data_IF_766921320959
#
_entry.id   IF_766921320959
#
_cell.length_a   1.000
_cell.length_b   1.000
_cell.length_c   1.000
_cell.angle_alpha   90.00
_cell.angle_beta   90.00
_cell.angle_gamma   90.00
#
_symmetry.space_group_name_H-M   'P 1'
#
loop_
_entity.id
_entity.type
_entity.pdbx_description
1 polymer ?
#
# COMPACT_ATOMS: atom_id res chain seq x y z
N UNK A 1 8.37 -11.49 2.51
CA UNK A 1 7.41 -12.62 2.49
C UNK A 1 6.50 -12.38 3.97
N UNK A 2 6.93 -11.22 4.47
CA UNK A 2 5.79 -11.15 6.07
C UNK A 2 5.18 -9.56 4.91
N UNK A 3 5.31 -8.88 4.32
CA UNK A 3 4.57 -7.74 3.91
C UNK A 3 3.32 -8.54 3.10
N UNK A 4 3.52 -9.04 1.98
CA UNK A 4 2.72 -9.64 1.57
C UNK A 4 1.29 -10.62 2.01
N UNK A 5 1.87 -11.34 3.29
CA UNK A 5 1.21 -12.06 4.18
C UNK A 5 0.23 -10.76 4.89
N UNK A 6 0.86 -9.96 5.64
CA UNK A 6 0.21 -9.47 6.18
C UNK A 6 -1.37 -8.38 5.31
N UNK A 7 -0.70 -8.08 4.52
CA UNK A 7 -1.61 -7.77 3.14
C UNK A 7 -2.87 -8.58 3.23
N UNK A 8 -2.56 -9.51 2.99
CA UNK A 8 -3.88 -10.69 2.39
C UNK A 8 -4.56 -10.79 3.71
N UNK A 9 -3.81 -10.67 5.08
CA UNK A 9 -4.80 -10.94 6.10
C UNK A 9 -5.82 -9.55 7.12
N UNK A 10 -5.23 -8.65 6.08
CA UNK A 10 -6.07 -7.09 6.09
C UNK A 10 -7.52 -7.21 6.20
N UNK A 11 -8.40 -6.68 6.95
CA UNK A 11 -9.96 -6.67 7.05
C UNK A 11 -10.37 -5.61 5.58
N UNK A 12 -9.16 -4.82 5.02
CA UNK A 12 -9.33 -3.90 3.94
C UNK A 12 -9.30 -4.45 2.47
N UNK A 13 -10.59 -4.41 2.05
CA UNK A 13 -10.13 -4.84 0.97
C UNK A 13 -9.39 -4.08 -0.20
N UNK A 14 -8.26 -5.27 -0.73
CA UNK A 14 -7.01 -4.16 -1.38
C UNK A 14 -8.00 -4.32 -2.60
N UNK A 15 -7.95 -3.17 -3.32
CA UNK A 15 -8.63 -3.45 -4.73
C UNK A 15 -7.42 -3.37 -5.84
N UNK A 16 -5.92 -2.31 -5.54
CA UNK A 16 -4.92 -2.92 -6.58
C UNK A 16 -3.72 -2.20 -5.23
N UNK A 17 -2.69 -3.60 -5.40
CA UNK A 17 -1.83 -3.51 -4.36
C UNK A 17 -0.31 -3.67 -5.37
N UNK A 18 0.93 -3.10 -5.34
CA UNK A 18 2.23 -3.50 -6.41
C UNK A 18 2.99 -2.57 -5.94
N UNK A 19 4.61 -3.14 -6.22
CA UNK A 19 5.50 -1.98 -6.10
C UNK A 19 5.45 -1.27 -7.43
N UNK A 20 5.40 0.07 -7.48
CA UNK A 20 6.12 0.87 -8.79
C UNK A 20 8.05 0.25 -8.94
N UNK A 21 8.33 0.57 -10.00
CA UNK A 21 9.28 0.29 -10.80
C UNK A 21 9.98 1.23 -11.07
N UNK A 22 11.26 1.07 -11.15
CA UNK A 22 11.90 2.13 -11.49
C UNK A 22 12.06 2.47 -12.94
N UNK A 23 12.30 1.76 -13.76
CA UNK A 23 11.61 1.86 -15.23
C UNK A 23 11.19 0.50 -15.75
N UNK A 24 10.58 0.42 -17.02
CA UNK A 24 9.98 -0.51 -17.38
C UNK A 24 11.18 -1.47 -18.07
N UNK A 25 12.30 -1.26 -17.90
CA UNK A 25 13.27 -2.37 -18.59
C UNK A 25 13.75 -2.88 -17.21
N UNK A 26 13.92 -2.34 -15.64
CA UNK A 26 13.97 -2.59 -14.25
C UNK A 26 13.35 -3.28 -13.25
N UNK A 27 13.79 -4.50 -13.13
CA UNK A 27 12.59 -5.40 -11.79
C UNK A 27 13.00 -4.57 -10.16
N UNK A 28 13.60 -3.58 -10.31
CA UNK A 28 14.03 -2.39 -9.01
C UNK A 28 12.54 -1.90 -8.78
N UNK A 29 12.03 -2.39 -7.89
CA UNK A 29 11.00 -1.80 -7.02
C UNK A 29 11.69 -0.36 -6.19
N UNK A 30 10.68 0.70 -6.26
CA UNK A 30 11.27 2.23 -5.41
C UNK A 30 10.20 2.27 -4.54
N UNK A 31 8.67 1.50 -4.75
CA UNK A 31 7.49 2.30 -3.96
C UNK A 31 6.82 1.33 -3.76
N UNK A 32 5.84 1.71 -2.66
CA UNK A 32 4.52 0.48 -2.39
C UNK A 32 3.51 1.51 -3.01
N UNK A 33 2.49 0.97 -3.94
CA UNK A 33 1.79 1.46 -4.43
C UNK A 33 0.11 0.73 -4.54
N UNK A 34 -0.92 1.09 -3.24
CA UNK A 34 -1.99 0.75 -3.19
C UNK A 34 -3.50 1.67 -3.35
N UNK A 35 -4.52 0.83 -3.91
CA UNK A 35 -5.91 1.22 -3.84
C UNK A 35 -6.51 0.47 -2.90
N UNK A 36 -7.18 0.79 -2.00
CA UNK A 36 -8.03 -0.09 -1.00
C UNK A 36 -9.70 0.61 -0.87
N UNK A 37 -10.09 0.00 -0.32
CA UNK A 37 -11.84 0.13 0.23
C UNK A 37 -11.54 0.27 1.55
N UNK A 38 -11.76 1.15 1.99
CA UNK A 38 -11.84 1.19 3.67
C UNK A 38 -13.15 2.42 4.48
N UNK A 39 -13.48 2.46 4.73
CA UNK A 39 -14.96 3.35 5.78
C UNK A 39 -14.41 4.51 6.12
N UNK A 40 -12.75 4.80 6.63
CA UNK A 40 -12.43 5.65 7.17
C UNK A 40 -10.63 5.63 6.55
N UNK A 41 -10.41 7.24 6.52
CA UNK A 41 -9.07 7.22 6.29
C UNK A 41 -8.43 6.47 7.70
N UNK A 42 -8.73 6.73 8.63
CA UNK A 42 -8.02 6.22 9.96
C UNK A 42 -7.88 4.91 9.52
N UNK A 43 -8.52 3.87 9.15
CA UNK A 43 -8.46 2.95 8.99
C UNK A 43 -7.14 1.97 8.27
N UNK A 44 -7.28 2.86 6.69
CA UNK A 44 -5.95 3.09 6.06
C UNK A 44 -4.96 3.03 6.66
N UNK A 45 -4.41 4.65 7.88
CA UNK A 45 -3.67 4.61 8.36
C UNK A 45 -3.36 3.99 9.40
N UNK A 46 -4.06 2.80 10.37
CA UNK A 46 -3.80 2.11 11.26
C UNK A 46 -3.27 0.52 10.24
N UNK A 47 -4.11 0.56 9.12
CA UNK A 47 -3.39 -0.76 8.48
C UNK A 47 -1.67 -0.19 7.78
N UNK A 48 -1.50 0.87 7.31
CA UNK A 48 -0.45 1.49 6.50
C UNK A 48 0.55 0.89 8.17
N UNK A 49 0.69 1.79 9.48
CA UNK A 49 1.17 1.68 10.57
C UNK A 49 1.61 0.24 11.09
N UNK A 50 0.90 -0.68 10.96
CA UNK A 50 0.44 -2.16 11.20
C UNK A 50 1.55 -3.23 10.00
N UNK A 51 1.98 -2.24 8.88
CA UNK A 51 2.69 -2.84 7.82
C UNK A 51 3.88 -2.96 8.38
N UNK A 52 4.82 -4.16 7.96
CA UNK A 52 5.85 -4.95 8.14
C UNK A 52 7.32 -3.67 7.92
N UNK A 53 6.94 -3.06 6.93
CA UNK A 53 7.56 -2.40 5.82
C UNK A 53 7.79 -0.92 6.69
N UNK A 54 6.81 -0.53 7.10
CA UNK A 54 6.20 0.84 7.57
C UNK A 54 7.16 0.58 9.30
N UNK A 55 6.92 -0.33 9.91
CA UNK A 55 7.50 -0.63 11.00
C UNK A 55 9.05 -0.46 10.93
N UNK A 56 9.29 -1.11 9.76
CA UNK A 56 11.48 -1.78 9.62
C UNK A 56 11.81 0.34 9.29
N UNK A 57 10.91 0.88 8.95
CA UNK A 57 11.47 2.03 8.36
C UNK A 57 11.83 2.52 7.28
N UNK A 58 11.08 1.63 6.17
CA UNK A 58 11.63 1.19 4.58
C UNK A 58 11.24 2.51 3.67
N UNK A 59 10.15 3.39 4.13
CA UNK A 59 9.21 4.14 3.57
C UNK A 59 10.09 5.56 4.25
N UNK A 60 10.66 6.12 2.87
CA UNK A 60 11.40 7.76 3.19
C UNK A 60 9.89 8.50 3.04
N UNK A 61 9.12 8.47 2.55
CA UNK A 61 7.80 9.55 2.19
C UNK A 61 6.41 8.71 1.91
N UNK A 62 5.31 9.12 2.67
CA UNK A 62 4.25 8.43 2.77
C UNK A 62 2.73 9.13 2.30
N UNK A 63 2.33 9.12 1.32
CA UNK A 63 0.85 9.85 1.20
C UNK A 63 -0.31 8.97 1.40
N UNK A 64 -1.03 9.37 1.89
CA UNK A 64 -2.34 8.94 2.06
C UNK A 64 -3.04 9.45 1.55
N UNK A 65 -4.19 9.23 0.65
CA UNK A 65 -5.02 10.15 0.48
C UNK A 65 -6.39 9.38 -0.10
N UNK A 66 -7.80 10.17 0.32
CA UNK A 66 -9.02 9.84 -0.05
C UNK A 66 -9.05 9.64 -1.70
N UNK A 67 -8.95 8.83 -2.40
CA UNK A 67 -9.01 8.74 -4.32
C UNK A 67 -10.46 8.40 -4.66
N UNK A 68 -11.01 9.19 -5.70
CA UNK A 68 -12.75 9.58 -6.16
C UNK A 68 -12.73 8.48 -7.19
N UNK A 69 -13.15 7.24 -7.51
CA UNK A 69 -12.78 6.27 -8.37
C UNK A 69 -13.87 6.88 -9.49
N UNK A 70 -13.58 6.99 -10.52
CA UNK A 70 -14.72 8.31 -11.39
C UNK A 70 -14.97 7.17 -12.90
N UNK A 71 -13.94 5.92 -12.79
CA UNK A 71 -13.75 5.40 -14.37
C UNK A 71 -12.93 4.04 -13.47
N UNK A 72 -13.37 2.80 -14.28
CA UNK A 72 -12.73 1.39 -14.22
C UNK A 72 -13.47 0.22 -13.21
#
# INVERSE_FOLDING_TARGET
>A
MQHRAYLQEQPLKLVVAGPLCESDESDGNIASFMIVEADSIEDVRRMHDGDPFTRAGVFGDVHIHRWDKHIG
#
